data_IF_071479446970
#
_entry.id   IF_071479446970
#
_cell.length_a   1.000
_cell.length_b   1.000
_cell.length_c   1.000
_cell.angle_alpha   90.00
_cell.angle_beta   90.00
_cell.angle_gamma   90.00
#
_symmetry.space_group_name_H-M   'P 1'
#
loop_
_entity.id
_entity.type
_entity.pdbx_description
1 polymer ?
#
# COMPACT_ATOMS: atom_id res chain seq x y z
N UNK A 1 6.86 -17.60 -29.00
CA UNK A 1 5.44 -16.80 -27.84
C UNK A 1 6.38 -15.94 -27.34
N UNK A 2 6.87 -14.69 -27.78
CA UNK A 2 7.45 -14.00 -26.67
C UNK A 2 6.89 -13.83 -25.20
N UNK A 3 7.69 -13.78 -24.57
CA UNK A 3 7.68 -14.32 -22.95
C UNK A 3 7.04 -12.70 -22.47
N UNK A 4 6.38 -12.62 -21.68
CA UNK A 4 5.50 -11.35 -21.22
C UNK A 4 5.71 -10.78 -20.07
N UNK A 5 7.11 -9.52 -19.93
CA UNK A 5 8.33 -9.09 -18.78
C UNK A 5 7.76 -8.28 -17.90
N UNK A 6 8.37 -7.34 -17.23
CA UNK A 6 7.41 -6.83 -16.19
C UNK A 6 7.40 -5.43 -16.79
N UNK A 7 8.44 -5.31 -18.19
CA UNK A 7 8.52 -3.86 -18.67
C UNK A 7 7.60 -3.77 -19.54
N UNK A 8 7.45 -5.19 -20.47
CA UNK A 8 6.56 -5.50 -21.88
C UNK A 8 4.78 -5.27 -20.92
N UNK A 9 4.63 -5.41 -19.99
CA UNK A 9 3.44 -5.32 -19.33
C UNK A 9 3.47 -4.32 -18.65
N UNK A 10 4.05 -3.18 -18.08
CA UNK A 10 4.25 -1.90 -17.95
C UNK A 10 3.83 -1.08 -19.24
N UNK A 11 4.16 -1.73 -20.31
CA UNK A 11 3.95 -0.62 -21.29
C UNK A 11 2.77 -1.01 -21.91
N UNK A 12 2.34 -2.01 -21.84
CA UNK A 12 0.80 -2.23 -22.29
C UNK A 12 -0.38 -1.40 -21.25
N UNK A 13 0.22 -1.37 -19.95
CA UNK A 13 -1.20 -0.56 -19.09
C UNK A 13 -0.83 0.87 -19.65
N UNK A 14 0.60 1.72 -20.35
CA UNK A 14 0.60 2.51 -20.45
C UNK A 14 -0.27 2.98 -22.10
N UNK A 15 -0.02 1.99 -23.07
CA UNK A 15 -0.87 2.40 -24.20
C UNK A 15 -2.26 2.18 -24.11
N UNK A 16 -2.72 1.62 -23.32
CA UNK A 16 -4.33 0.93 -23.14
C UNK A 16 -5.03 2.54 -22.12
N UNK A 17 -3.95 3.28 -21.63
CA UNK A 17 -4.22 4.20 -20.75
C UNK A 17 -4.70 4.31 -19.51
N UNK A 18 -4.51 2.92 -19.04
CA UNK A 18 -4.68 2.59 -17.49
C UNK A 18 -3.88 2.99 -16.06
N UNK A 19 -2.96 3.40 -16.85
CA UNK A 19 -1.89 4.03 -15.93
C UNK A 19 -0.76 5.35 -16.83
N UNK A 20 -0.37 6.19 -15.85
CA UNK A 20 -0.19 7.38 -16.76
C UNK A 20 1.67 7.14 -16.49
N UNK A 21 2.48 7.86 -17.70
CA UNK A 21 3.99 7.45 -17.56
C UNK A 21 4.80 7.97 -16.39
N UNK A 22 5.64 7.46 -15.38
CA UNK A 22 6.11 7.96 -13.96
C UNK A 22 7.59 7.26 -14.50
N UNK A 23 8.67 8.32 -14.11
CA UNK A 23 10.01 8.01 -14.60
C UNK A 23 10.41 7.39 -13.46
N UNK A 24 9.82 7.52 -12.08
CA UNK A 24 10.51 6.53 -10.55
C UNK A 24 9.45 5.30 -10.91
N UNK A 25 8.50 5.05 -11.11
CA UNK A 25 8.06 3.77 -11.73
C UNK A 25 8.55 3.06 -12.74
N UNK A 26 8.99 3.84 -13.79
CA UNK A 26 9.81 3.05 -14.62
C UNK A 26 11.29 2.69 -14.58
N UNK A 27 11.92 3.43 -13.27
CA UNK A 27 13.20 2.88 -12.89
C UNK A 27 12.82 1.36 -12.01
N UNK A 28 11.80 1.26 -11.22
CA UNK A 28 11.36 0.44 -10.44
C UNK A 28 10.82 -0.95 -11.48
N UNK A 29 10.18 -0.46 -12.77
CA UNK A 29 9.92 -1.68 -13.71
C UNK A 29 11.38 -2.02 -14.11
N UNK A 30 11.97 -1.26 -14.65
CA UNK A 30 13.55 -1.71 -15.06
C UNK A 30 14.32 -2.48 -14.23
N UNK A 31 14.04 -1.97 -13.21
CA UNK A 31 14.90 -2.89 -11.77
C UNK A 31 14.26 -4.26 -11.53
N UNK A 32 12.74 -4.69 -11.26
CA UNK A 32 12.10 -5.61 -11.69
C UNK A 32 12.60 -6.66 -12.75
N UNK A 33 12.32 -5.92 -13.60
CA UNK A 33 12.96 -6.40 -15.10
C UNK A 33 14.23 -6.92 -15.08
N UNK A 34 15.26 -6.81 -14.46
CA UNK A 34 16.17 -6.99 -14.38
C UNK A 34 16.31 -8.65 -13.57
N UNK A 35 15.74 -7.93 -12.69
CA UNK A 35 15.26 -9.71 -11.45
C UNK A 35 15.08 -10.44 -12.62
N UNK A 36 13.84 -10.32 -13.19
CA UNK A 36 13.14 -11.42 -13.49
C UNK A 36 14.01 -11.68 -14.73
N UNK A 37 14.91 -11.36 -15.10
CA UNK A 37 15.81 -11.99 -16.46
C UNK A 37 16.83 -12.93 -15.54
N UNK A 38 17.37 -12.57 -14.61
CA UNK A 38 18.49 -13.12 -13.98
C UNK A 38 17.79 -14.73 -13.45
N UNK A 39 16.43 -14.35 -12.95
CA UNK A 39 15.43 -15.43 -12.42
C UNK A 39 15.03 -16.63 -13.72
N UNK A 40 15.00 -16.07 -14.78
CA UNK A 40 14.56 -16.91 -16.24
C UNK A 40 15.82 -17.40 -16.15
N UNK A 41 16.74 -16.84 -16.44
CA UNK A 41 18.30 -16.87 -17.37
C UNK A 41 18.93 -18.38 -16.69
N UNK A 42 19.04 -18.40 -15.08
CA UNK A 42 19.46 -19.53 -14.07
C UNK A 42 18.53 -20.64 -14.25
N UNK A 43 17.19 -20.81 -14.87
CA UNK A 43 16.49 -22.00 -15.15
C UNK A 43 16.45 -22.37 -16.73
N UNK A 44 17.29 -21.62 -17.41
CA UNK A 44 17.45 -22.33 -18.57
C UNK A 44 19.02 -22.98 -18.96
N UNK A 45 20.11 -22.56 -17.93
CA UNK A 45 20.95 -22.89 -18.36
C UNK A 45 21.05 -24.68 -17.92
N UNK A 46 21.55 -25.64 -19.44
CA UNK A 46 21.36 -26.86 -19.40
C UNK A 46 22.77 -27.07 -18.18
N UNK A 47 22.59 -28.11 -17.13
CA UNK A 47 23.15 -28.65 -16.98
C UNK A 47 24.69 -29.10 -17.55
N UNK A 48 25.84 -28.97 -17.11
CA UNK A 48 26.91 -29.35 -18.64
C UNK A 48 26.75 -30.86 -18.59
N UNK A 49 26.76 -31.45 -19.87
CA UNK A 49 26.86 -32.90 -19.64
C UNK A 49 27.97 -33.49 -19.30
N UNK A 50 27.77 -34.12 -18.22
CA UNK A 50 29.12 -34.74 -17.45
C UNK A 50 30.20 -35.49 -18.46
N UNK A 51 31.15 -35.07 -18.37
CA UNK A 51 32.66 -36.11 -18.36
C UNK A 51 32.86 -36.78 -17.12
N UNK A 52 33.76 -37.88 -17.23
CA UNK A 52 33.99 -38.78 -16.66
C UNK A 52 34.58 -38.16 -15.21
N UNK A 53 35.17 -37.11 -15.57
CA UNK A 53 35.20 -36.29 -14.18
C UNK A 53 34.05 -35.90 -13.30
N UNK A 54 32.67 -35.57 -13.37
CA UNK A 54 31.88 -35.81 -12.49
C UNK A 54 31.64 -36.70 -11.47
N UNK A 55 32.11 -37.70 -12.24
CA UNK A 55 31.34 -39.08 -11.19
C UNK A 55 32.73 -39.15 -9.54
N UNK A 56 33.94 -38.65 -10.08
CA UNK A 56 34.89 -38.62 -8.77
C UNK A 56 34.80 -37.34 -7.76
N UNK A 57 34.25 -36.18 -8.22
CA UNK A 57 33.32 -35.16 -7.15
C UNK A 57 32.63 -35.87 -5.99
N UNK A 58 31.78 -37.18 -6.45
CA UNK A 58 30.45 -37.60 -5.66
C UNK A 58 31.00 -38.17 -4.92
N UNK A 59 32.10 -38.83 -5.00
CA UNK A 59 32.78 -40.06 -4.42
C UNK A 59 33.64 -39.54 -2.98
N UNK A 60 34.28 -38.14 -3.19
CA UNK A 60 34.68 -36.91 -2.04
C UNK A 60 33.54 -36.41 -1.04
N UNK A 61 32.16 -36.15 -1.14
CA UNK A 61 31.24 -35.60 -0.05
C UNK A 61 31.62 -34.29 -0.52
N UNK A 62 31.95 -33.58 -1.12
CA UNK A 62 32.06 -32.05 -1.78
C UNK A 62 30.43 -31.64 -2.07
N UNK A 63 29.73 -31.24 -1.24
CA UNK A 63 28.63 -30.72 -1.77
C UNK A 63 29.46 -29.40 -3.02
N UNK A 64 28.56 -29.88 -4.35
CA UNK A 64 28.82 -28.86 -5.61
C UNK A 64 27.63 -27.69 -4.99
N UNK A 65 28.56 -26.42 -4.19
CA UNK A 65 27.97 -25.14 -3.85
C UNK A 65 27.75 -24.89 -5.81
N UNK A 66 26.43 -24.38 -5.82
CA UNK A 66 25.71 -24.06 -6.95
C UNK A 66 26.95 -22.42 -7.24
N UNK A 67 27.40 -22.41 -8.10
CA UNK A 67 28.22 -21.14 -8.07
C UNK A 67 27.55 -20.26 -8.97
N UNK A 68 26.55 -20.00 -9.17
CA UNK A 68 25.24 -18.64 -9.79
C UNK A 68 25.66 -17.82 -8.13
N UNK A 69 25.77 -16.59 -8.44
CA UNK A 69 25.37 -15.63 -7.48
C UNK A 69 24.32 -15.30 -7.22
N UNK A 70 23.92 -15.17 -6.24
CA UNK A 70 22.55 -15.12 -5.65
C UNK A 70 21.91 -13.77 -6.25
N UNK A 71 20.59 -13.64 -6.86
CA UNK A 71 20.04 -12.63 -7.50
C UNK A 71 19.67 -11.63 -6.60
N UNK A 72 19.89 -10.37 -6.68
CA UNK A 72 19.82 -9.67 -5.67
C UNK A 72 18.59 -8.93 -5.80
N UNK A 73 17.80 -8.93 -4.98
CA UNK A 73 16.37 -8.37 -4.96
C UNK A 73 16.24 -6.88 -4.69
N UNK A 74 15.06 -6.36 -4.39
CA UNK A 74 14.41 -5.19 -4.03
C UNK A 74 13.06 -4.89 -3.00
N UNK A 75 13.94 -3.89 -2.45
CA UNK A 75 12.62 -3.38 -1.53
C UNK A 75 12.38 -1.86 -1.83
N UNK A 76 11.23 -1.93 -2.50
CA UNK A 76 10.67 -0.57 -2.44
C UNK A 76 10.08 0.01 -1.33
N UNK A 77 10.16 0.98 -1.30
CA UNK A 77 9.23 2.41 -0.11
C UNK A 77 8.84 3.25 -0.77
N UNK A 78 8.18 3.66 0.07
CA UNK A 78 7.17 5.05 -0.13
C UNK A 78 5.66 5.38 0.39
N UNK A 79 5.08 6.28 0.32
CA UNK A 79 3.47 6.47 1.17
C UNK A 79 2.75 5.76 0.52
N UNK A 80 1.48 5.89 1.17
CA UNK A 80 0.37 4.83 0.87
C UNK A 80 0.23 5.52 -0.74
N UNK A 81 -0.83 4.82 -1.27
CA UNK A 81 -0.96 4.88 -2.70
C UNK A 81 -0.01 5.29 -3.86
N UNK A 82 1.64 4.59 -3.66
CA UNK A 82 2.57 5.22 -4.93
C UNK A 82 2.24 4.29 -5.91
N UNK A 83 1.56 2.98 -5.88
CA UNK A 83 1.56 1.98 -7.28
C UNK A 83 2.53 0.82 -6.48
N UNK A 84 2.90 1.01 -5.30
CA UNK A 84 3.93 -0.57 -4.80
C UNK A 84 3.27 -1.71 -5.21
N UNK A 85 1.41 -2.10 -4.98
CA UNK A 85 1.05 -3.05 -5.25
C UNK A 85 1.11 -3.50 -6.45
N UNK A 86 0.73 -2.67 -7.48
CA UNK A 86 0.73 -2.58 -9.02
C UNK A 86 2.03 -3.12 -9.39
N UNK A 87 3.18 -2.73 -8.84
CA UNK A 87 4.89 -3.13 -9.51
C UNK A 87 4.67 -4.14 -8.97
N UNK A 88 4.15 -4.73 -7.53
CA UNK A 88 4.74 -6.33 -7.06
C UNK A 88 4.20 -7.18 -8.08
N UNK A 89 2.61 -6.50 -8.91
CA UNK A 89 1.62 -7.34 -9.60
C UNK A 89 2.37 -7.57 -11.03
N UNK A 90 2.92 -6.51 -11.29
CA UNK A 90 3.68 -6.70 -12.75
C UNK A 90 4.67 -8.01 -12.31
N UNK A 91 5.74 -7.58 -11.59
CA UNK A 91 6.96 -8.51 -11.15
C UNK A 91 6.01 -10.19 -10.88
N UNK A 92 5.15 -10.39 -10.02
CA UNK A 92 5.16 -11.96 -9.41
C UNK A 92 3.78 -12.22 -11.11
N UNK A 93 3.11 -11.48 -11.35
CA UNK A 93 2.14 -12.29 -12.06
C UNK A 93 2.99 -13.00 -13.33
N UNK A 94 4.45 -11.65 -14.00
CA UNK A 94 5.22 -12.42 -15.30
C UNK A 94 5.87 -13.12 -15.08
N UNK A 95 6.25 -13.10 -13.66
CA UNK A 95 7.31 -14.12 -13.31
C UNK A 95 7.25 -15.85 -13.45
N UNK A 96 7.76 -16.84 -14.42
CA UNK A 96 7.07 -17.72 -14.62
C UNK A 96 6.95 -18.85 -13.57
N UNK A 97 6.78 -20.09 -13.84
CA UNK A 97 7.11 -20.66 -12.99
C UNK A 97 6.46 -21.37 -11.23
N UNK A 98 6.59 -21.91 -10.69
CA UNK A 98 5.60 -21.95 -9.23
C UNK A 98 6.64 -21.86 -8.19
N UNK A 99 7.95 -21.23 -8.27
CA UNK A 99 8.77 -21.47 -7.41
C UNK A 99 8.60 -20.10 -6.74
N UNK A 100 7.58 -19.25 -6.60
CA UNK A 100 7.26 -18.12 -6.29
C UNK A 100 6.59 -18.11 -5.05
N UNK A 101 6.45 -17.30 -3.95
CA UNK A 101 5.22 -17.11 -3.36
C UNK A 101 5.21 -15.31 -2.91
N UNK A 102 4.07 -14.86 -3.01
CA UNK A 102 3.96 -13.85 -2.38
C UNK A 102 2.74 -13.24 -1.50
N UNK A 103 3.15 -13.38 -0.52
CA UNK A 103 2.52 -13.51 0.98
C UNK A 103 2.48 -11.44 1.85
N UNK A 104 1.29 -11.02 2.48
CA UNK A 104 1.58 -9.94 3.52
C UNK A 104 2.50 -10.49 4.36
N UNK A 105 3.67 -9.32 4.77
CA UNK A 105 4.58 -10.00 5.99
C UNK A 105 3.81 -10.62 7.17
N UNK A 106 2.93 -9.71 7.37
CA UNK A 106 2.52 -10.50 8.83
C UNK A 106 1.75 -12.01 8.48
N UNK A 107 1.58 -12.22 7.71
CA UNK A 107 0.93 -13.74 6.96
C UNK A 107 2.33 -14.41 7.18
N UNK A 108 3.52 -13.66 6.63
CA UNK A 108 4.50 -15.04 6.80
C UNK A 108 5.39 -14.77 8.10
N UNK A 109 5.02 -14.09 9.00
CA UNK A 109 5.47 -14.19 10.04
C UNK A 109 4.85 -14.92 11.30
N UNK A 110 3.25 -14.92 11.15
CA UNK A 110 2.43 -15.99 11.34
C UNK A 110 2.57 -17.55 10.60
N UNK A 111 3.29 -17.75 9.59
CA UNK A 111 3.35 -19.10 9.61
C UNK A 111 5.24 -19.35 10.09
N UNK A 112 5.69 -18.40 10.49
CA UNK A 112 7.17 -18.55 11.07
C UNK A 112 6.38 -18.90 12.56
N UNK A 113 6.02 -18.21 13.14
CA UNK A 113 5.47 -18.67 14.66
C UNK A 113 4.98 -20.26 14.84
N UNK A 114 3.95 -20.29 14.09
CA UNK A 114 3.19 -22.01 13.74
C UNK A 114 4.41 -22.95 13.62
N UNK A 115 5.35 -22.56 12.85
CA UNK A 115 6.68 -23.49 12.05
C UNK A 115 7.36 -23.61 13.99
N UNK A 116 7.57 -23.14 14.46
CA UNK A 116 8.64 -22.57 15.22
C UNK A 116 8.23 -23.25 16.61
N UNK A 117 6.44 -22.95 16.61
CA UNK A 117 5.80 -23.77 17.59
C UNK A 117 6.00 -25.42 17.49
N UNK A 118 6.07 -25.89 16.21
CA UNK A 118 5.85 -27.52 16.20
C UNK A 118 7.60 -28.06 16.03
N UNK A 119 8.35 -27.30 16.23
CA UNK A 119 9.80 -27.19 16.10
C UNK A 119 10.47 -27.28 17.46
N UNK A 120 9.90 -26.83 18.68
CA UNK A 120 10.09 -27.15 19.63
C UNK A 120 10.71 -28.25 20.38
N UNK A 121 12.18 -28.09 20.60
CA UNK A 121 13.29 -28.62 21.35
C UNK A 121 13.99 -29.61 20.13
N UNK A 122 13.76 -28.63 18.90
CA UNK A 122 15.38 -28.97 17.83
C UNK A 122 16.23 -27.55 17.87
N UNK A 123 17.49 -27.88 17.43
CA UNK A 123 18.54 -27.38 17.54
C UNK A 123 17.72 -26.43 16.05
N UNK A 124 18.66 -25.18 16.56
CA UNK A 124 18.59 -24.14 15.16
C UNK A 124 17.17 -24.18 14.41
N UNK A 125 15.98 -24.31 14.79
CA UNK A 125 14.63 -23.82 14.53
C UNK A 125 14.49 -22.89 13.29
N UNK A 126 15.18 -21.39 12.84
CA UNK A 126 15.21 -20.92 12.10
C UNK A 126 15.75 -21.38 10.66
N UNK A 127 16.85 -22.56 10.82
CA UNK A 127 17.68 -23.07 9.84
C UNK A 127 16.62 -24.01 8.97
N UNK A 128 16.04 -24.91 9.87
CA UNK A 128 14.97 -26.12 9.16
C UNK A 128 14.07 -24.67 8.50
N UNK A 129 13.17 -23.34 9.00
CA UNK A 129 12.37 -23.10 8.46
C UNK A 129 12.60 -22.39 7.39
N UNK A 130 13.93 -22.35 7.12
CA UNK A 130 14.58 -21.62 5.73
C UNK A 130 14.56 -22.46 4.95
N UNK A 131 14.90 -23.97 5.21
CA UNK A 131 15.21 -24.70 4.29
C UNK A 131 13.80 -25.40 3.56
N UNK A 132 12.54 -25.45 4.48
CA UNK A 132 11.51 -25.67 4.00
C UNK A 132 10.73 -24.63 3.12
N UNK A 133 10.85 -23.37 3.12
CA UNK A 133 10.77 -21.84 1.98
C UNK A 133 11.56 -22.37 1.16
N UNK A 134 13.14 -22.47 1.01
CA UNK A 134 13.67 -22.91 -0.13
C UNK A 134 13.55 -24.16 -0.83
N UNK A 135 12.51 -25.19 0.00
CA UNK A 135 11.94 -26.60 -0.80
C UNK A 135 10.57 -26.18 -1.72
N UNK A 136 10.37 -24.90 -1.31
CA UNK A 136 9.28 -24.63 -2.05
C UNK A 136 9.44 -23.20 -2.86
N UNK A 137 10.06 -22.42 -2.74
CA UNK A 137 10.40 -21.26 -3.50
C UNK A 137 11.28 -20.55 -3.55
N UNK A 138 12.21 -19.84 -4.57
CA UNK A 138 13.06 -19.33 -4.69
C UNK A 138 12.93 -17.79 -5.21
N UNK A 139 11.91 -17.51 -4.40
CA UNK A 139 11.74 -15.91 -5.11
C UNK A 139 10.85 -15.61 -3.68
N UNK A 140 10.71 -15.01 -2.70
CA UNK A 140 9.95 -14.22 -1.93
C UNK A 140 9.13 -13.00 -2.13
N UNK A 141 8.22 -12.51 -2.01
CA UNK A 141 7.44 -11.40 -2.39
C UNK A 141 6.60 -11.28 -1.20
N UNK A 142 7.21 -9.99 -0.44
CA UNK A 142 5.97 -9.38 0.47
C UNK A 142 5.94 -8.03 0.19
N UNK A 143 4.04 -8.06 0.53
CA UNK A 143 3.21 -6.90 0.69
C UNK A 143 3.21 -6.44 2.00
N UNK A 144 3.51 -5.40 2.36
CA UNK A 144 3.44 -4.57 3.56
C UNK A 144 4.88 -4.84 4.68
N UNK A 145 5.71 -4.69 4.23
CA UNK A 145 6.81 -4.94 5.29
C UNK A 145 6.65 -4.02 6.12
N UNK A 146 6.39 -4.63 7.94
CA UNK A 146 6.29 -3.45 8.58
C UNK A 146 6.88 -4.19 9.82
N UNK A 147 7.81 -3.88 10.80
CA UNK A 147 7.75 -4.64 12.00
C UNK A 147 7.14 -3.24 13.15
N UNK A 148 6.42 -4.15 13.66
CA UNK A 148 5.56 -3.89 15.07
C UNK A 148 6.02 -4.45 16.39
N UNK A 149 5.99 -5.66 16.34
CA UNK A 149 6.09 -6.83 17.42
C UNK A 149 7.68 -7.11 17.52
N UNK A 150 7.76 -7.38 19.40
CA UNK A 150 9.49 -7.66 19.73
C UNK A 150 9.39 -9.24 19.39
N UNK A 151 8.55 -10.06 19.39
CA UNK A 151 8.87 -11.74 18.83
C UNK A 151 9.28 -11.47 17.67
N UNK A 152 8.74 -10.98 16.34
CA UNK A 152 9.12 -10.67 15.46
C UNK A 152 10.38 -9.82 15.17
N UNK A 153 10.42 -8.82 15.69
CA UNK A 153 11.81 -8.08 15.60
C UNK A 153 13.01 -9.37 16.17
N UNK A 154 13.04 -9.95 17.16
CA UNK A 154 14.35 -11.03 17.65
C UNK A 154 14.37 -12.04 16.30
N UNK A 155 13.41 -12.58 15.99
CA UNK A 155 13.87 -13.47 14.88
C UNK A 155 14.16 -13.30 13.60
N UNK A 156 14.26 -11.90 13.29
CA UNK A 156 13.88 -11.59 11.51
C UNK A 156 14.99 -11.36 11.30
N UNK A 157 16.19 -10.95 12.26
CA UNK A 157 17.73 -10.89 11.85
C UNK A 157 18.13 -12.68 11.69
N UNK A 158 18.24 -13.56 12.27
CA UNK A 158 18.40 -15.07 12.02
C UNK A 158 17.71 -15.72 10.46
N UNK A 159 16.40 -14.98 10.88
CA UNK A 159 15.66 -15.60 9.76
C UNK A 159 16.03 -15.36 8.42
N UNK A 160 16.55 -13.90 8.22
CA UNK A 160 16.26 -13.25 7.09
C UNK A 160 17.78 -13.55 6.70
N UNK A 161 18.71 -13.93 7.26
CA UNK A 161 20.30 -14.17 7.13
C UNK A 161 20.31 -15.90 6.26
N UNK A 162 19.35 -16.62 7.00
CA UNK A 162 19.49 -17.62 7.07
C UNK A 162 18.22 -17.97 5.48
N UNK A 163 17.94 -17.44 5.01
CA UNK A 163 16.80 -17.38 4.15
C UNK A 163 18.04 -16.41 2.85
N UNK A 164 18.41 -16.00 2.73
CA UNK A 164 19.44 -15.22 2.03
C UNK A 164 20.53 -16.39 1.40
N UNK A 165 20.82 -17.12 2.36
CA UNK A 165 22.33 -17.84 2.44
C UNK A 165 21.43 -18.82 1.97
N UNK A 166 20.64 -19.46 1.33
CA UNK A 166 19.82 -20.55 0.43
C UNK A 166 19.69 -19.67 -0.76
N UNK A 167 19.86 -18.36 -1.21
CA UNK A 167 19.53 -18.23 -2.29
C UNK A 167 18.60 -17.52 -2.76
N UNK A 168 17.49 -17.48 -1.51
CA UNK A 168 15.96 -16.92 -1.57
C UNK A 168 16.36 -14.94 -2.04
N UNK A 169 15.85 -15.43 -3.16
CA UNK A 169 15.01 -13.52 -3.74
C UNK A 169 14.11 -13.25 -2.96
N UNK A 170 14.38 -12.20 -2.69
CA UNK A 170 13.22 -11.14 -1.76
C UNK A 170 13.09 -9.84 -2.65
N UNK A 171 11.93 -9.50 -2.72
CA UNK A 171 11.22 -8.60 -3.54
C UNK A 171 10.29 -7.81 -2.36
N UNK A 172 10.34 -7.08 -2.08
CA UNK A 172 9.42 -6.78 -0.68
C UNK A 172 8.65 -5.17 -0.92
N UNK A 173 7.64 -4.65 -0.50
CA UNK A 173 6.90 -3.33 -0.57
C UNK A 173 6.67 -2.79 0.77
N UNK A 174 7.29 -1.56 0.84
CA UNK A 174 7.30 -1.28 2.73
C UNK A 174 6.68 0.43 2.32
N UNK A 175 6.23 1.32 3.78
CA UNK A 175 5.94 2.33 3.35
C UNK A 175 7.21 3.41 3.96
N UNK A 176 7.83 2.67 4.57
CA UNK A 176 9.13 3.36 5.39
C UNK A 176 10.30 2.49 4.79
N UNK A 177 11.92 3.09 5.00
CA UNK A 177 12.79 2.32 4.87
C UNK A 177 13.34 1.51 5.33
N UNK A 178 14.18 0.80 5.16
CA UNK A 178 14.96 -0.23 6.06
C UNK A 178 15.56 0.16 7.10
N UNK A 179 16.46 1.44 7.28
CA UNK A 179 17.09 2.04 8.46
C UNK A 179 15.45 2.46 9.68
N UNK A 180 14.55 2.64 8.92
CA UNK A 180 13.09 2.82 9.75
C UNK A 180 12.49 1.86 10.40
N UNK A 181 12.76 0.60 9.82
CA UNK A 181 12.44 -0.60 10.44
C UNK A 181 12.42 -0.73 12.12
N UNK A 182 11.15 -0.86 13.00
CA UNK A 182 11.32 -1.08 14.05
C UNK A 182 11.41 -0.12 14.83
N UNK A 183 12.03 1.41 14.13
CA UNK A 183 12.44 2.27 15.02
C UNK A 183 11.51 2.20 16.14
N UNK A 184 12.29 2.94 17.32
CA UNK A 184 11.88 3.22 18.78
C UNK A 184 11.47 1.88 19.38
N UNK A 185 11.74 0.52 18.75
CA UNK A 185 11.43 -0.97 19.20
C UNK A 185 12.19 -1.42 20.12
N UNK A 186 11.49 -1.97 21.44
CA UNK A 186 12.33 -2.76 22.31
C UNK A 186 13.65 -3.80 22.01
N UNK A 187 14.60 -3.18 22.63
CA UNK A 187 15.96 -4.05 22.17
C UNK A 187 16.44 -3.95 20.29
N UNK A 188 15.90 -2.72 19.69
CA UNK A 188 16.15 -2.86 18.60
C UNK A 188 17.48 -2.86 18.32
N UNK A 189 18.58 -2.85 19.25
CA UNK A 189 19.86 -3.84 18.34
C UNK A 189 20.04 -4.86 18.11
N UNK A 190 19.21 -5.79 18.36
CA UNK A 190 19.07 -7.22 18.38
C UNK A 190 18.15 -7.38 16.96
N UNK A 191 17.48 -6.21 16.07
CA UNK A 191 17.12 -6.12 14.79
C UNK A 191 18.08 -5.31 14.06
N UNK A 192 18.76 -4.95 14.24
CA UNK A 192 19.94 -3.97 13.10
C UNK A 192 20.26 -5.49 12.50
N UNK A 193 20.75 -6.64 12.69
CA UNK A 193 21.27 -7.46 11.88
C UNK A 193 19.86 -8.23 10.90
N UNK A 194 18.48 -7.70 10.66
CA UNK A 194 17.66 -7.88 10.03
C UNK A 194 17.86 -6.81 8.82
N UNK A 195 18.05 -5.83 9.31
CA UNK A 195 18.15 -4.20 8.20
C UNK A 195 19.03 -4.57 7.72
N UNK A 196 20.27 -4.63 8.12
CA UNK A 196 21.75 -4.68 7.57
C UNK A 196 21.49 -6.61 6.32
N UNK A 197 21.03 -7.52 6.42
CA UNK A 197 20.63 -9.01 5.51
C UNK A 197 19.52 -8.55 4.92
N UNK A 198 18.97 -7.72 4.82
CA UNK A 198 18.41 -7.10 3.79
C UNK A 198 18.98 -5.87 2.78
N UNK A 199 19.49 -5.13 3.37
CA UNK A 199 19.98 -4.05 2.69
C UNK A 199 21.60 -4.80 1.87
N UNK A 200 21.79 -5.67 2.54
CA UNK A 200 23.20 -6.68 1.83
C UNK A 200 22.40 -7.40 0.35
N UNK A 201 21.29 -7.90 0.39
CA UNK A 201 20.57 -8.48 -0.39
C UNK A 201 19.67 -7.92 -1.45
N UNK A 202 19.53 -6.53 -1.17
CA UNK A 202 17.93 -5.92 -1.90
C UNK A 202 18.63 -4.60 -2.08
N UNK A 203 18.63 -4.41 -3.08
CA UNK A 203 18.59 -2.84 -3.62
C UNK A 203 17.41 -2.11 -3.20
N UNK A 204 17.40 -0.99 -2.33
CA UNK A 204 16.26 -0.23 -2.10
C UNK A 204 16.14 1.16 -3.21
N UNK A 205 14.85 0.84 -2.85
CA UNK A 205 14.15 2.05 -4.06
C UNK A 205 13.02 2.61 -3.46
N UNK A 206 13.17 4.45 -3.20
CA UNK A 206 12.11 4.99 -2.66
C UNK A 206 11.39 5.01 -4.20
N UNK A 207 10.29 4.22 -4.05
CA UNK A 207 9.50 4.62 -5.15
C UNK A 207 7.96 5.56 -5.26
N UNK A 208 8.16 7.03 -4.01
CA UNK A 208 7.47 8.31 -3.95
C UNK A 208 8.60 9.09 -5.40
N UNK A 209 7.38 8.79 -6.50
CA UNK A 209 7.42 9.90 -7.48
C UNK A 209 7.69 11.67 -6.64
N UNK A 210 8.49 12.01 -6.50
CA UNK A 210 8.38 13.27 -6.02
C UNK A 210 7.03 14.65 -6.24
N UNK A 211 6.21 13.93 -7.14
CA UNK A 211 4.97 14.33 -6.85
C UNK A 211 4.00 13.10 -6.82
N UNK A 212 3.44 13.43 -6.19
CA UNK A 212 2.06 12.61 -4.97
C UNK A 212 1.24 12.74 -6.35
N UNK A 213 0.50 11.65 -7.02
CA UNK A 213 -0.34 11.66 -7.69
C UNK A 213 -1.48 12.13 -7.25
N UNK A 214 -1.88 11.37 -6.29
CA UNK A 214 -3.05 12.14 -5.44
C UNK A 214 -3.01 13.94 -5.50
N UNK A 215 -1.83 13.89 -4.71
CA UNK A 215 -1.96 15.86 -4.72
C UNK A 215 -2.03 16.46 -5.89
N UNK A 216 -1.37 16.24 -6.79
CA UNK A 216 -1.40 16.26 -8.66
C UNK A 216 -3.00 16.11 -8.75
N UNK A 217 -3.56 14.94 -8.64
CA UNK A 217 -5.17 14.89 -9.11
C UNK A 217 -5.85 16.34 -8.18
N UNK A 218 -5.67 16.11 -7.20
CA UNK A 218 -6.40 16.72 -6.19
C UNK A 218 -6.28 18.42 -6.04
N UNK A 219 -4.78 18.65 -6.65
CA UNK A 219 -4.30 20.34 -6.49
C UNK A 219 -4.64 20.65 -7.76
N UNK A 220 -5.45 19.57 -8.94
CA UNK A 220 -5.38 20.17 -10.48
C UNK A 220 -7.39 20.44 -10.23
N UNK A 221 -8.27 19.65 -9.41
CA UNK A 221 -9.71 19.24 -9.28
C UNK A 221 -10.13 20.29 -8.35
N UNK A 222 -10.94 20.58 -9.02
CA UNK A 222 -11.98 21.79 -8.14
C UNK A 222 -12.64 20.68 -7.18
N UNK A 223 -12.24 21.13 -5.64
CA UNK A 223 -12.83 19.50 -4.57
C UNK A 223 -13.71 20.20 -3.93
N UNK A 224 -14.71 21.23 -4.48
CA UNK A 224 -16.26 22.14 -4.01
C UNK A 224 -17.10 21.72 -5.41
N UNK A 225 -17.90 20.74 -5.60
CA UNK A 225 -18.34 20.64 -6.86
C UNK A 225 -20.09 21.12 -6.53
N UNK A 226 -20.75 22.07 -6.93
CA UNK A 226 -21.89 22.14 -7.42
C UNK A 226 -22.20 23.38 -8.14
N UNK A 227 -23.69 23.09 -8.76
CA UNK A 227 -25.12 22.31 -8.02
C UNK A 227 -24.60 20.93 -8.13
N UNK A 228 -25.94 20.54 -7.78
CA UNK A 228 -25.79 18.62 -7.78
C UNK A 228 -26.61 18.64 -9.65
N UNK A 229 -26.25 18.28 -10.29
CA UNK A 229 -26.30 18.03 -11.76
C UNK A 229 -25.37 17.00 -12.56
N UNK A 230 -26.17 16.73 -13.36
CA UNK A 230 -25.42 15.48 -14.20
C UNK A 230 -23.74 15.84 -14.41
N UNK A 231 -23.15 17.16 -14.96
CA UNK A 231 -22.03 17.66 -14.78
C UNK A 231 -20.98 16.91 -13.41
N UNK A 232 -21.68 18.06 -12.45
CA UNK A 232 -21.24 17.65 -10.84
C UNK A 232 -20.76 16.03 -10.50
N UNK A 233 -22.09 15.44 -10.92
CA UNK A 233 -21.94 13.63 -11.15
C UNK A 233 -20.62 13.16 -11.56
N UNK A 234 -20.35 13.20 -13.05
CA UNK A 234 -19.41 13.06 -14.08
C UNK A 234 -18.17 13.12 -13.19
N UNK A 235 -17.89 14.34 -12.95
CA UNK A 235 -16.80 15.28 -12.18
C UNK A 235 -16.34 14.48 -11.29
N UNK A 236 -17.55 13.75 -10.22
CA UNK A 236 -16.77 13.41 -9.08
C UNK A 236 -16.71 11.51 -9.51
N UNK A 237 -17.73 11.00 -10.42
CA UNK A 237 -17.46 9.56 -10.89
C UNK A 237 -15.82 9.74 -11.29
N UNK A 238 -15.19 10.92 -12.25
CA UNK A 238 -13.97 10.90 -12.87
C UNK A 238 -12.95 11.05 -11.69
N UNK A 239 -13.17 11.80 -10.83
CA UNK A 239 -12.17 11.92 -9.30
C UNK A 239 -12.34 10.79 -9.00
N UNK A 240 -13.00 10.09 -8.57
CA UNK A 240 -12.86 8.99 -7.77
C UNK A 240 -12.66 7.63 -8.68
N UNK A 241 -11.98 7.96 -10.02
CA UNK A 241 -11.73 6.71 -11.00
C UNK A 241 -10.14 7.15 -10.83
N UNK A 242 -9.74 8.12 -10.69
CA UNK A 242 -8.38 8.80 -10.74
C UNK A 242 -7.88 8.82 -9.26
N UNK A 243 -8.24 8.97 -7.88
CA UNK A 243 -8.01 8.53 -6.90
C UNK A 243 -8.16 7.01 -6.53
N UNK A 244 -8.69 6.43 -7.05
CA UNK A 244 -9.42 5.23 -6.19
C UNK A 244 -8.64 3.90 -7.76
N UNK A 245 -8.99 4.38 -8.79
CA UNK A 245 -7.54 3.60 -9.71
C UNK A 245 -8.81 2.50 -10.15
N UNK A 246 -9.89 2.22 -9.56
CA UNK A 246 -10.97 1.60 -10.57
C UNK A 246 -12.51 2.35 -10.48
N UNK A 247 -13.44 1.42 -11.02
CA UNK A 247 -14.28 2.11 -11.02
C UNK A 247 -15.16 2.06 -9.82
N UNK A 248 -16.26 2.83 -9.41
CA UNK A 248 -16.99 2.74 -8.13
C UNK A 248 -18.13 1.66 -8.02
N UNK A 249 -17.77 0.79 -7.14
CA UNK A 249 -18.65 -0.59 -6.94
C UNK A 249 -19.47 -0.46 -5.37
N UNK A 250 -20.77 -0.66 -5.81
CA UNK A 250 -21.52 -1.11 -4.69
C UNK A 250 -20.35 -1.86 -3.90
N UNK A 251 -20.04 -1.70 -2.40
CA UNK A 251 -19.36 -2.44 -1.50
C UNK A 251 -20.05 -2.82 -0.21
N UNK A 252 -20.31 -3.92 -0.05
CA UNK A 252 -20.75 -4.11 1.42
C UNK A 252 -20.51 -3.40 2.22
N UNK A 253 -21.55 -2.97 3.21
CA UNK A 253 -21.38 -1.96 4.50
C UNK A 253 -19.85 -2.18 5.33
N UNK A 254 -19.10 -1.21 5.31
CA UNK A 254 -17.89 -1.15 6.29
C UNK A 254 -17.92 -1.57 7.84
N UNK A 255 -17.93 -1.91 8.63
CA UNK A 255 -17.99 -1.67 10.18
C UNK A 255 -17.18 -0.69 11.06
N UNK A 256 -17.73 0.52 11.02
CA UNK A 256 -17.11 1.30 12.27
C UNK A 256 -17.78 1.19 13.47
N UNK A 257 -17.12 1.39 14.63
CA UNK A 257 -17.67 1.40 15.98
C UNK A 257 -18.55 0.47 16.09
N UNK A 258 -18.49 -0.42 15.54
CA UNK A 258 -19.13 -1.66 15.70
C UNK A 258 -20.67 -1.59 15.21
N UNK A 259 -20.99 -0.81 14.37
CA UNK A 259 -21.93 -0.22 13.58
C UNK A 259 -21.51 -0.23 11.85
N UNK A 260 -22.86 -1.25 10.95
CA UNK A 260 -22.72 -0.64 9.76
C UNK A 260 -22.51 0.73 9.70
N UNK A 261 -21.67 0.77 8.35
CA UNK A 261 -21.49 1.98 7.93
C UNK A 261 -22.07 1.62 6.09
N UNK A 262 -23.04 2.46 5.53
CA UNK A 262 -23.14 2.18 4.09
C UNK A 262 -22.37 3.01 3.49
N UNK A 263 -21.35 2.08 2.43
CA UNK A 263 -20.47 3.19 1.53
C UNK A 263 -20.90 3.56 0.28
N UNK A 264 -20.64 4.29 -0.75
CA UNK A 264 -20.82 4.70 -1.96
C UNK A 264 -19.57 3.52 -2.99
N UNK A 265 -18.77 3.44 -2.38
CA UNK A 265 -17.53 2.91 -2.41
C UNK A 265 -15.47 2.77 -1.28
N UNK A 266 -15.06 2.17 -1.25
CA UNK A 266 -13.80 2.32 -0.45
C UNK A 266 -13.02 1.44 -1.41
N UNK A 267 -12.24 2.41 -1.56
CA UNK A 267 -10.77 1.73 -2.77
C UNK A 267 -9.53 2.57 -2.18
N UNK A 268 -8.22 1.89 -1.95
CA UNK A 268 -7.30 2.77 -2.39
C UNK A 268 -6.98 3.52 -1.69
N UNK A 269 -7.87 3.21 0.00
CA UNK A 269 -7.62 4.85 1.08
C UNK A 269 -8.42 5.51 0.72
N UNK A 270 -9.57 6.10 -0.52
CA UNK A 270 -10.46 6.88 -0.37
C UNK A 270 -11.83 6.28 -0.43
N UNK A 271 -12.60 7.18 0.37
CA UNK A 271 -13.88 6.60 0.49
C UNK A 271 -15.02 7.20 -0.16
N UNK A 272 -15.64 7.01 -0.75
CA UNK A 272 -17.00 7.64 -0.96
C UNK A 272 -18.47 7.43 -0.17
N UNK A 273 -18.96 8.70 0.04
CA UNK A 273 -19.57 8.43 0.94
C UNK A 273 -21.25 9.54 1.14
N UNK A 274 -22.13 9.08 1.55
CA UNK A 274 -23.22 9.90 1.42
C UNK A 274 -23.39 11.09 2.50
N UNK A 275 -23.82 12.68 2.52
CA UNK A 275 -23.88 13.41 3.52
C UNK A 275 -25.06 12.85 4.21
N UNK A 276 -26.05 11.68 3.79
CA UNK A 276 -27.27 11.46 4.40
C UNK A 276 -26.57 10.44 5.73
N UNK A 277 -25.65 9.34 5.11
CA UNK A 277 -25.02 8.53 5.91
C UNK A 277 -24.39 8.80 7.17
N UNK A 278 -23.72 10.40 6.62
CA UNK A 278 -22.54 10.63 7.73
C UNK A 278 -23.12 11.97 8.40
N UNK A 279 -24.48 12.27 7.99
CA UNK A 279 -24.96 13.84 8.69
C UNK A 279 -26.24 13.60 8.74
N UNK A 280 -27.03 12.49 8.44
CA UNK A 280 -28.43 12.66 8.65
C UNK A 280 -28.78 11.23 9.94
N UNK A 281 -28.28 10.32 9.62
CA UNK A 281 -28.30 9.23 10.27
C UNK A 281 -27.48 9.48 11.39
N UNK A 282 -27.81 8.76 12.65
CA UNK A 282 -27.38 8.98 13.94
C UNK A 282 -25.87 8.21 14.03
N UNK A 283 -25.18 9.35 13.76
CA UNK A 283 -23.31 9.45 13.82
C UNK A 283 -22.96 10.18 14.59
N UNK A 284 -22.15 9.57 15.47
CA UNK A 284 -21.05 10.58 16.33
C UNK A 284 -19.49 10.66 16.30
N UNK A 285 -19.43 12.01 16.71
CA UNK A 285 -17.72 12.22 16.46
C UNK A 285 -16.78 11.31 16.46
N UNK A 286 -17.22 10.20 17.34
CA UNK A 286 -16.24 8.84 17.03
C UNK A 286 -16.22 8.23 15.81
N UNK A 287 -17.19 8.29 15.18
CA UNK A 287 -17.58 7.54 13.87
C UNK A 287 -16.60 8.41 12.74
N UNK A 288 -16.31 9.98 12.54
CA UNK A 288 -15.78 10.81 12.33
C UNK A 288 -14.20 10.63 12.51
N UNK A 289 -13.92 10.26 13.44
CA UNK A 289 -12.37 9.69 13.96
C UNK A 289 -12.19 8.26 13.55
N UNK A 290 -12.41 7.50 13.49
CA UNK A 290 -12.64 6.15 13.14
C UNK A 290 -12.18 6.53 11.67
N UNK A 291 -13.44 7.30 11.01
CA UNK A 291 -13.09 6.95 9.53
C UNK A 291 -12.05 8.37 9.26
N UNK A 292 -11.50 9.37 10.11
CA UNK A 292 -10.17 10.43 9.68
C UNK A 292 -8.66 9.56 9.80
N UNK A 293 -8.93 8.40 10.26
CA UNK A 293 -7.97 7.50 10.52
C UNK A 293 -7.72 6.55 9.42
N UNK A 294 -8.15 6.15 8.89
CA UNK A 294 -8.68 5.33 7.91
C UNK A 294 -8.32 5.56 6.72
N UNK A 295 -8.50 6.61 6.23
CA UNK A 295 -9.08 7.45 4.77
C UNK A 295 -8.32 8.23 5.33
N UNK A 296 -7.37 8.42 3.97
CA UNK A 296 -6.43 9.40 3.57
C UNK A 296 -7.25 10.74 2.79
N UNK A 297 -8.57 10.40 2.01
CA UNK A 297 -9.25 10.46 1.09
C UNK A 297 -10.67 10.46 1.26
N UNK A 298 -11.67 11.50 1.46
CA UNK A 298 -13.00 11.16 1.37
C UNK A 298 -13.74 12.22 0.13
N UNK A 299 -14.35 11.53 -0.29
CA UNK A 299 -15.59 11.78 -1.43
C UNK A 299 -16.83 11.99 -0.48
N UNK A 300 -17.52 13.29 -0.20
CA UNK A 300 -18.39 13.24 0.22
C UNK A 300 -19.70 13.47 -0.89
N UNK A 301 -20.68 12.68 -0.45
CA UNK A 301 -21.67 13.16 -1.69
C UNK A 301 -22.80 13.84 -1.38
N UNK A 302 -23.39 14.53 -2.30
CA UNK A 302 -25.38 15.36 -2.10
C UNK A 302 -25.25 16.16 -0.63
N UNK A 303 -24.43 17.04 -0.97
CA UNK A 303 -24.16 17.22 0.52
C UNK A 303 -25.72 18.60 0.14
N UNK A 304 -26.68 18.85 0.96
CA UNK A 304 -27.89 19.72 0.66
C UNK A 304 -27.20 21.31 1.37
N UNK A 305 -28.24 22.34 1.02
CA UNK A 305 -28.34 23.20 1.61
C UNK A 305 -28.70 23.36 3.19
N UNK A 306 -28.10 23.64 4.34
CA UNK A 306 -28.21 23.36 5.35
C UNK A 306 -29.34 24.56 6.13
N UNK A 307 -30.53 24.08 6.10
CA UNK A 307 -31.94 25.44 6.26
C UNK A 307 -31.87 25.12 7.43
N UNK A 308 -32.50 25.86 8.48
CA UNK A 308 -32.76 26.16 9.83
C UNK A 308 -33.34 25.09 10.66
N UNK A 309 -34.29 24.28 9.52
CA UNK A 309 -34.64 23.02 10.21
C UNK A 309 -33.64 21.37 10.08
N UNK A 310 -32.41 22.01 9.49
CA UNK A 310 -31.56 20.61 9.42
C UNK A 310 -30.24 21.32 11.07
N UNK A 311 -30.37 21.89 11.52
CA UNK A 311 -29.27 22.47 12.46
C UNK A 311 -28.46 21.50 13.22
N UNK A 312 -29.41 19.86 13.44
CA UNK A 312 -28.78 18.90 14.26
C UNK A 312 -27.96 18.62 13.07
N UNK A 313 -28.04 18.49 11.53
CA UNK A 313 -27.26 17.78 10.45
C UNK A 313 -26.04 18.85 10.26
N UNK A 314 -25.98 20.48 10.54
CA UNK A 314 -24.89 21.01 10.39
C UNK A 314 -24.09 21.05 11.44
N UNK A 315 -24.70 20.95 12.79
CA UNK A 315 -23.70 20.16 13.99
C UNK A 315 -22.99 19.23 13.26
N UNK A 316 -23.18 18.10 12.61
CA UNK A 316 -22.71 17.08 12.70
C UNK A 316 -21.53 16.74 11.49
N UNK A 317 -21.88 17.74 10.10
CA UNK A 317 -21.23 18.29 9.00
C UNK A 317 -19.84 19.28 9.81
N UNK A 318 -20.29 20.07 11.05
CA UNK A 318 -18.79 20.77 11.18
C UNK A 318 -18.23 20.03 12.05
N UNK A 319 -18.52 18.68 12.87
CA UNK A 319 -17.77 18.10 13.73
C UNK A 319 -16.95 16.73 12.50
N UNK A 320 -17.46 16.42 11.46
CA UNK A 320 -16.97 15.83 10.46
C UNK A 320 -15.78 16.76 9.85
N UNK A 321 -16.32 17.81 9.54
CA UNK A 321 -14.75 18.55 8.76
C UNK A 321 -13.84 19.15 9.88
N UNK A 322 -13.96 19.31 11.25
CA UNK A 322 -12.91 19.62 12.12
C UNK A 322 -12.23 18.00 12.60
N UNK A 323 -12.86 17.10 12.41
CA UNK A 323 -11.86 15.85 12.74
C UNK A 323 -10.87 15.75 11.47
N UNK A 324 -11.51 15.64 10.33
CA UNK A 324 -11.12 15.81 8.94
C UNK A 324 -10.02 16.59 8.73
N UNK A 325 -9.71 17.67 9.27
CA UNK A 325 -8.41 18.97 9.29
C UNK A 325 -8.00 18.69 10.15
N UNK A 326 -8.23 18.35 11.59
CA UNK A 326 -6.67 17.79 12.48
C UNK A 326 -6.17 16.78 11.51
N UNK A 327 -7.04 15.78 11.07
CA UNK A 327 -6.13 14.93 10.73
C UNK A 327 -5.29 15.07 9.12
N UNK A 328 -5.39 15.58 8.51
CA UNK A 328 -5.30 16.45 7.09
C UNK A 328 -6.06 15.04 6.22
N UNK A 329 -7.23 14.92 6.23
CA UNK A 329 -7.77 14.18 5.19
C UNK A 329 -8.09 15.03 4.29
N UNK A 330 -8.17 14.19 3.42
CA UNK A 330 -8.31 15.51 1.75
C UNK A 330 -9.91 15.01 1.64
N UNK A 331 -10.76 16.16 1.20
CA UNK A 331 -12.39 15.76 1.04
C UNK A 331 -12.44 16.57 -0.58
N UNK A 332 -13.18 16.11 -0.93
CA UNK A 332 -13.83 16.08 -1.84
C UNK A 332 -15.48 16.22 -1.89
N UNK A 333 -15.99 16.95 -2.56
CA UNK A 333 -17.61 17.60 -1.97
C UNK A 333 -18.21 17.48 -3.45
N UNK A 334 -19.36 17.04 -3.30
CA UNK A 334 -20.33 17.33 -4.33
C UNK A 334 -21.42 18.16 -3.32
N UNK A 335 -22.04 19.08 -3.70
CA UNK A 335 -23.17 20.47 -2.91
C UNK A 335 -24.34 20.44 -3.58
N UNK A 336 -25.40 21.02 -3.03
CA UNK A 336 -26.16 21.77 -3.63
C UNK A 336 -25.94 23.19 -4.50
N UNK A 337 -25.26 23.56 -3.18
CA UNK A 337 -24.76 24.66 -3.57
C UNK A 337 -23.74 25.66 -2.58
N UNK A 338 -22.57 26.32 -3.71
CA UNK A 338 -21.37 27.01 -3.21
C UNK A 338 -21.25 26.89 -1.85
N UNK A 339 -19.86 27.11 -2.01
CA UNK A 339 -19.51 26.35 0.11
C UNK A 339 -20.17 27.42 0.60
N UNK A 340 -20.17 29.34 0.55
CA UNK A 340 -20.33 30.16 1.23
C UNK A 340 -22.14 29.84 1.47
N UNK A 341 -23.25 29.37 0.48
CA UNK A 341 -23.91 29.47 0.39
C UNK A 341 -24.81 28.05 0.70
N UNK A 342 -23.86 27.04 1.68
CA UNK A 342 -24.36 25.57 2.08
C UNK A 342 -25.19 25.70 3.40
N UNK A 343 -24.36 26.78 3.95
CA UNK A 343 -25.48 26.68 5.62
C UNK A 343 -26.14 28.35 5.32
N UNK A 344 -27.58 27.92 5.72
CA UNK A 344 -28.77 29.08 5.96
C UNK A 344 -29.19 28.59 6.76
N UNK A 345 -28.91 28.12 8.13
CA UNK A 345 -29.66 28.22 9.32
C UNK A 345 -28.69 29.27 10.67
N UNK A 346 -29.58 29.24 11.32
CA UNK A 346 -29.17 30.01 12.27
C UNK A 346 -28.25 29.80 13.67
N UNK A 347 -28.66 28.78 14.11
CA UNK A 347 -28.26 27.76 15.70
C UNK A 347 -26.66 28.06 15.59
N UNK A 348 -25.55 28.00 14.41
CA UNK A 348 -24.66 27.24 14.56
C UNK A 348 -24.19 28.09 13.49
N UNK A 349 -24.63 29.44 13.60
CA UNK A 349 -23.88 30.61 12.87
C UNK A 349 -22.08 31.03 13.02
N UNK A 350 -21.98 30.89 13.79
CA UNK A 350 -20.84 31.11 14.24
C UNK A 350 -19.59 30.00 14.18
N UNK A 351 -20.11 29.07 14.43
CA UNK A 351 -19.13 27.28 14.58
C UNK A 351 -19.05 27.12 13.02
N UNK A 352 -20.02 27.30 12.40
CA UNK A 352 -19.98 27.03 11.06
C UNK A 352 -18.95 28.03 9.59
N UNK A 353 -19.29 28.97 10.64
CA UNK A 353 -17.99 30.29 9.55
C UNK A 353 -16.63 29.99 9.76
N UNK A 354 -16.15 29.52 11.28
CA UNK A 354 -15.03 28.67 11.19
C UNK A 354 -14.78 26.97 10.59
N UNK A 355 -15.92 26.43 10.39
CA UNK A 355 -15.93 25.52 9.37
C UNK A 355 -15.87 25.87 8.15
N UNK A 356 -16.25 26.64 7.41
CA UNK A 356 -16.22 27.38 6.16
C UNK A 356 -14.44 27.56 5.84
N UNK A 357 -13.76 28.56 6.93
CA UNK A 357 -12.66 28.90 7.14
C UNK A 357 -11.38 27.81 6.61
N UNK A 358 -12.34 26.43 7.37
CA UNK A 358 -10.94 25.22 7.35
C UNK A 358 -11.69 24.47 6.15
N UNK A 359 -12.75 24.74 5.30
CA UNK A 359 -12.49 24.48 4.16
C UNK A 359 -12.33 25.12 3.06
N UNK A 360 -12.08 26.07 3.34
CA UNK A 360 -11.51 26.75 2.27
C UNK A 360 -10.15 26.70 2.21
N UNK A 361 -9.61 26.36 3.43
CA UNK A 361 -8.24 25.91 3.42
C UNK A 361 -8.04 24.47 3.34
N UNK A 362 -8.78 24.05 3.49
CA UNK A 362 -8.37 21.70 2.87
C UNK A 362 -8.51 22.20 1.35
N UNK A 363 -9.28 23.03 0.57
CA UNK A 363 -8.62 22.79 -0.83
C UNK A 363 -7.61 23.96 -0.99
N UNK A 364 -6.69 24.84 -0.27
CA UNK A 364 -5.52 25.02 -0.59
C UNK A 364 -4.38 23.93 -1.32
N UNK A 365 -3.46 24.28 -1.91
CA UNK A 365 -2.16 23.47 -2.13
C UNK A 365 -1.24 22.93 -0.99
N UNK A 366 -0.90 23.64 0.15
CA UNK A 366 -0.36 23.66 1.17
C UNK A 366 -0.88 22.59 2.24
N UNK A 367 -2.21 23.04 2.30
CA UNK A 367 -3.20 21.69 3.05
C UNK A 367 -3.20 20.23 2.51
N UNK A 368 -3.60 20.45 0.50
CA UNK A 368 -3.15 19.19 0.15
C UNK A 368 -2.28 18.32 0.45
N UNK A 369 -0.65 19.08 0.39
CA UNK A 369 0.68 18.97 1.06
C UNK A 369 0.83 18.19 2.43
N UNK A 370 -0.13 18.16 3.19
CA UNK A 370 0.29 17.91 4.69
C UNK A 370 0.01 16.06 4.38
N UNK A 371 1.03 16.00 4.94
CA UNK A 371 0.73 14.08 5.43
C UNK A 371 -0.38 13.83 5.91
N UNK A 372 -1.47 12.51 5.62
CA UNK A 372 -1.99 12.09 6.58
C UNK A 372 -2.27 11.54 8.03
N UNK A 373 -2.55 12.06 8.87
CA UNK A 373 -2.36 11.77 10.10
C UNK A 373 -3.47 10.96 10.84
N UNK A 374 -2.71 8.82 10.49
CA UNK A 374 -3.31 7.81 10.39
C UNK A 374 -4.16 7.73 11.80
#
# INVERSE_FOLDING_TARGET
>A
MQSITPTSRYQQALDAGTHQPDEVQRAAVNRLDAIWQQLTQTHTTPAPRGGLMAAFGKLLGKKEESTTPPVRGLYMWGGVGRGKTWLMDLFFQTLPGTRKQRLHFHRFMLRVHEELTALQGESDPLEIIADRFKAETDVLCFDEFFVSDITDAMLLGGLMKALFSRGITLVATSNIPPDELYRNGLQRARFLPAIEAIKANCDVMNVDAGVDYRLRTLTQAHLWLSPLNDETAQQMEALWLALAGTPREQRPALEINHRPLQTLGAENQTLAVSFTTLCVEARSQHDYIALSRLYHTVMLYDVPVMTPLMENEARRFIALVDEFYERHVKLVVSAQAPLHEIYQGERVKFEFQRCLSRLQEMQSEEYLKREHLA
#
